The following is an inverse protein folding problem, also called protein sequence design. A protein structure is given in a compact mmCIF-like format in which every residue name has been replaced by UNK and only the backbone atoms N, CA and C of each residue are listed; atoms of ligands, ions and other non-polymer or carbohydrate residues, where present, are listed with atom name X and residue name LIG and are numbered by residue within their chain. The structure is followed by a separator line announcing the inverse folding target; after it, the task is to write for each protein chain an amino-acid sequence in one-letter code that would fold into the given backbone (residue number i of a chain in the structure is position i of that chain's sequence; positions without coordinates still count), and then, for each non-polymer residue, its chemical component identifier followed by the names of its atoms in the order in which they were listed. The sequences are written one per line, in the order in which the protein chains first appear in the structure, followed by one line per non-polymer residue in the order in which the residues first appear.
data_IF_330587832454
#
_entry.id   IF_330587832454
#
_cell.length_a   1.000
_cell.length_b   1.000
_cell.length_c   1.000
_cell.angle_alpha   90.00
_cell.angle_beta   90.00
_cell.angle_gamma   90.00
#
_symmetry.space_group_name_H-M   'P 1'
#
loop_
_entity.id
_entity.type
_entity.pdbx_description
1 polymer ?
#
# COMPACT_ATOMS: atom_id res chain seq x y z
N UNK A 1 -4.70 -58.94 19.44
CA UNK A 1 -5.00 -57.93 18.38
C UNK A 1 -6.12 -57.25 18.72
N UNK A 2 -5.54 -55.93 19.39
CA UNK A 2 -7.00 -54.94 19.73
C UNK A 2 -6.88 -53.94 19.00
N UNK A 3 -8.04 -53.50 17.93
CA UNK A 3 -7.85 -52.23 16.78
C UNK A 3 -7.52 -50.94 17.71
N UNK A 4 -6.76 -50.07 17.56
CA UNK A 4 -6.71 -48.82 18.67
C UNK A 4 -7.35 -47.29 17.75
N UNK A 5 -8.43 -47.66 16.76
CA UNK A 5 -8.99 -46.65 16.25
C UNK A 5 -10.13 -46.00 15.89
N UNK A 6 -10.94 -46.25 16.66
CA UNK A 6 -12.44 -46.20 17.08
C UNK A 6 -12.44 -45.50 18.22
N UNK A 7 -12.26 -44.13 17.90
CA UNK A 7 -12.64 -43.00 19.09
C UNK A 7 -14.09 -42.60 18.34
N UNK A 8 -14.88 -42.93 19.59
CA UNK A 8 -16.43 -42.81 18.93
C UNK A 8 -16.60 -41.05 19.28
N UNK A 9 -15.97 -40.49 20.24
CA UNK A 9 -15.77 -39.10 20.24
C UNK A 9 -15.67 -38.14 19.21
N UNK A 10 -14.71 -38.69 18.40
CA UNK A 10 -14.62 -37.70 17.46
C UNK A 10 -15.18 -37.32 17.04
N UNK A 11 -15.61 -36.22 17.25
CA UNK A 11 -17.03 -34.80 16.15
C UNK A 11 -16.35 -34.79 15.15
N UNK A 12 -18.12 -34.85 14.08
CA UNK A 12 -17.53 -34.35 12.55
C UNK A 12 -16.73 -33.16 12.48
N UNK A 13 -15.07 -33.72 12.26
CA UNK A 13 -14.14 -32.60 11.32
C UNK A 13 -15.55 -31.61 10.82
N UNK A 14 -15.53 -30.96 11.22
CA UNK A 14 -16.87 -29.96 10.16
C UNK A 14 -15.85 -29.75 8.73
N UNK A 15 -16.28 -29.86 7.70
CA UNK A 15 -15.14 -29.42 6.30
C UNK A 15 -14.84 -27.45 6.33
N UNK A 16 -13.71 -27.34 6.43
CA UNK A 16 -13.61 -26.18 6.33
C UNK A 16 -14.18 -25.94 5.08
N UNK A 17 -14.73 -24.09 5.11
CA UNK A 17 -15.21 -23.39 4.51
C UNK A 17 -14.15 -23.40 2.95
N UNK A 18 -14.95 -23.67 1.97
CA UNK A 18 -14.44 -23.65 0.93
C UNK A 18 -13.89 -22.32 0.31
N UNK A 19 -12.34 -21.97 0.36
CA UNK A 19 -12.37 -20.55 -0.12
C UNK A 19 -12.11 -20.49 -1.60
N UNK A 20 -13.10 -18.81 -1.77
CA UNK A 20 -13.40 -18.64 -3.07
C UNK A 20 -11.92 -18.50 -4.19
N UNK A 21 -11.77 -19.18 -5.25
CA UNK A 21 -10.37 -18.76 -5.88
C UNK A 21 -9.78 -17.55 -5.99
N UNK A 22 -11.10 -16.97 -6.45
CA UNK A 22 -11.15 -15.41 -6.57
C UNK A 22 -10.71 -14.73 -6.02
N UNK A 23 -10.63 -14.86 -4.42
CA UNK A 23 -10.04 -13.88 -3.08
C UNK A 23 -8.64 -14.28 -3.11
N UNK A 24 -7.85 -15.35 -3.86
CA UNK A 24 -6.69 -15.65 -3.85
C UNK A 24 -6.16 -15.07 -4.93
N UNK A 25 -6.88 -14.88 -6.09
CA UNK A 25 -6.29 -13.94 -7.85
C UNK A 25 -6.34 -12.85 -6.93
N UNK A 26 -7.10 -11.88 -6.54
CA UNK A 26 -7.49 -10.81 -6.24
C UNK A 26 -6.53 -10.30 -5.08
N UNK A 27 -6.03 -10.76 -4.21
CA UNK A 27 -4.46 -10.75 -3.42
C UNK A 27 -3.55 -11.14 -3.95
N UNK A 28 -3.61 -11.95 -4.91
CA UNK A 28 -1.91 -12.11 -5.80
C UNK A 28 -2.05 -10.82 -6.64
N UNK A 29 -3.10 -10.24 -7.38
CA UNK A 29 -2.66 -9.36 -8.44
C UNK A 29 -2.68 -8.45 -7.56
N UNK A 30 -3.18 -7.74 -6.25
CA UNK A 30 -2.87 -7.03 -5.48
C UNK A 30 -1.34 -6.68 -5.06
N UNK A 31 -0.84 -7.55 -4.80
CA UNK A 31 0.65 -7.97 -4.11
C UNK A 31 1.44 -8.01 -5.23
N UNK A 32 1.22 -8.06 -6.79
CA UNK A 32 1.94 -7.70 -7.79
C UNK A 32 2.13 -6.37 -8.25
N UNK A 33 0.92 -5.84 -7.82
CA UNK A 33 0.51 -4.19 -8.43
C UNK A 33 1.65 -3.36 -7.21
N UNK A 34 1.97 -3.89 -6.40
CA UNK A 34 2.25 -3.22 -4.92
C UNK A 34 3.99 -3.19 -5.19
N UNK A 35 4.36 -4.41 -5.68
CA UNK A 35 5.60 -4.86 -5.75
C UNK A 35 6.00 -4.33 -7.01
N UNK A 36 5.18 -4.05 -8.04
CA UNK A 36 5.93 -3.72 -9.27
C UNK A 36 6.07 -1.90 -8.67
N UNK A 37 5.12 -1.61 -8.46
CA UNK A 37 5.27 0.17 -8.02
C UNK A 37 6.30 0.07 -7.16
N UNK A 38 6.52 -0.55 -6.20
CA UNK A 38 7.72 -0.49 -4.81
C UNK A 38 9.04 -0.68 -5.67
N UNK A 39 9.08 -1.24 -7.12
CA UNK A 39 10.51 -1.94 -7.44
C UNK A 39 10.57 0.04 -8.60
N UNK A 40 9.22 0.37 -9.03
CA UNK A 40 9.66 1.40 -9.89
C UNK A 40 9.75 2.67 -8.78
N UNK A 41 9.61 2.84 -7.74
CA UNK A 41 9.92 3.77 -6.59
C UNK A 41 11.41 3.79 -6.19
N UNK A 42 11.68 2.54 -6.05
CA UNK A 42 13.14 2.11 -5.82
C UNK A 42 14.22 2.50 -6.99
N UNK A 43 13.43 2.17 -8.61
CA UNK A 43 14.10 2.31 -9.74
C UNK A 43 14.15 4.15 -9.23
N UNK A 44 13.30 4.63 -9.41
CA UNK A 44 13.62 6.26 -9.29
C UNK A 44 14.56 6.72 -8.15
N UNK A 45 14.46 6.41 -7.04
CA UNK A 45 15.40 6.51 -6.20
C UNK A 45 16.42 6.31 -6.48
N UNK A 46 16.84 5.34 -7.21
CA UNK A 46 18.62 4.81 -7.67
C UNK A 46 18.84 6.13 -8.96
N UNK A 47 17.82 5.92 -9.50
CA UNK A 47 18.32 7.19 -10.77
C UNK A 47 18.10 8.40 -9.81
N UNK A 48 17.62 8.98 -9.24
CA UNK A 48 17.92 10.23 -8.53
C UNK A 48 19.49 10.61 -8.14
N UNK A 49 19.66 9.30 -6.97
CA UNK A 49 21.30 9.34 -6.70
C UNK A 49 22.77 9.14 -7.16
N UNK A 50 21.86 8.11 -9.28
CA UNK A 50 22.83 8.45 -9.97
C UNK A 50 23.29 9.67 -10.74
N UNK A 51 22.44 10.63 -10.75
CA UNK A 51 22.47 12.13 -11.25
C UNK A 51 23.34 12.59 -10.56
N UNK A 52 24.42 13.11 -11.67
CA UNK A 52 25.33 13.87 -11.53
C UNK A 52 25.35 15.34 -11.69
N UNK A 53 24.93 16.22 -11.21
CA UNK A 53 24.32 17.46 -11.65
C UNK A 53 25.16 18.33 -10.57
N UNK A 54 26.44 18.82 -11.10
CA UNK A 54 27.43 19.03 -9.86
C UNK A 54 26.72 20.60 -9.78
N UNK A 55 25.67 20.89 -9.81
CA UNK A 55 25.31 22.30 -9.22
C UNK A 55 23.86 22.31 -8.43
N UNK A 56 23.34 20.90 -7.79
CA UNK A 56 22.24 20.33 -7.36
C UNK A 56 22.68 19.69 -6.30
N UNK A 57 22.20 19.89 -4.53
CA UNK A 57 22.57 19.16 -3.47
C UNK A 57 21.96 17.58 -3.89
N UNK A 58 22.08 16.98 -3.24
CA UNK A 58 21.89 15.30 -3.13
C UNK A 58 19.71 15.17 -3.04
N UNK A 59 19.30 15.82 -2.50
CA UNK A 59 17.63 16.15 -2.23
C UNK A 59 17.29 16.76 -3.32
N UNK A 60 17.94 17.54 -3.99
CA UNK A 60 17.24 18.19 -5.21
C UNK A 60 17.34 17.63 -6.55
N UNK A 61 18.47 16.81 -6.36
CA UNK A 61 18.64 15.68 -7.82
C UNK A 61 17.59 14.52 -7.59
N UNK A 62 17.45 13.85 -6.10
CA UNK A 62 16.26 12.74 -6.00
C UNK A 62 14.80 13.73 -6.27
N UNK A 63 15.02 14.81 -5.88
CA UNK A 63 13.37 15.62 -6.41
C UNK A 63 13.41 15.50 -7.72
N UNK A 64 14.63 16.24 -8.08
CA UNK A 64 14.02 15.92 -9.78
C UNK A 64 14.15 14.45 -10.74
N UNK A 65 14.50 13.68 -10.19
CA UNK A 65 14.20 12.28 -10.57
C UNK A 65 12.43 12.07 -10.26
N UNK A 66 12.08 12.39 -9.22
CA UNK A 66 10.87 11.67 -8.92
C UNK A 66 9.90 12.78 -9.89
N UNK A 67 10.13 14.26 -10.56
CA UNK A 67 9.11 14.62 -10.98
C UNK A 67 9.20 14.37 -12.70
N UNK A 68 10.75 13.70 -12.85
CA UNK A 68 10.43 13.34 -14.26
C UNK A 68 9.72 12.01 -14.21
N UNK A 69 9.92 10.96 -13.38
CA UNK A 69 9.36 9.52 -14.12
C UNK A 69 7.71 9.68 -13.18
N UNK A 70 7.37 10.21 -12.26
CA UNK A 70 6.02 9.98 -11.27
C UNK A 70 5.26 10.98 -12.79
N UNK A 71 5.32 11.83 -13.59
CA UNK A 71 4.63 12.21 -14.50
C UNK A 71 4.09 11.44 -15.42
N UNK A 72 5.07 10.44 -15.92
CA UNK A 72 5.18 8.76 -16.42
C UNK A 72 4.14 8.04 -16.16
N UNK A 73 4.36 8.13 -14.76
CA UNK A 73 3.60 6.46 -14.13
C UNK A 73 2.93 7.26 -12.89
N UNK A 74 1.34 7.12 -12.91
CA UNK A 74 0.81 7.41 -11.66
C UNK A 74 0.56 6.31 -10.72
N UNK A 75 2.12 6.01 -10.42
CA UNK A 75 2.34 5.21 -9.61
C UNK A 75 1.24 5.35 -7.91
N UNK A 76 1.18 6.46 -7.55
CA UNK A 76 -0.09 6.58 -6.38
C UNK A 76 -1.66 5.74 -6.73
N UNK A 77 -1.58 6.34 -7.85
CA UNK A 77 -3.45 5.55 -8.39
C UNK A 77 -3.23 3.88 -8.75
N UNK A 78 -1.89 3.13 -9.18
CA UNK A 78 -1.61 2.12 -8.60
C UNK A 78 -1.68 1.70 -7.36
N UNK A 79 -1.22 2.13 -6.74
CA UNK A 79 -1.33 1.61 -5.43
C UNK A 79 -2.15 2.06 -4.67
N UNK A 80 -3.01 2.65 -5.17
CA UNK A 80 -4.62 2.48 -4.41
C UNK A 80 -5.56 1.59 -5.18
N UNK A 81 -5.15 1.27 -6.18
CA UNK A 81 -5.95 -0.07 -7.01
C UNK A 81 -5.44 -1.14 -6.14
N UNK A 82 -4.10 -1.42 -5.90
CA UNK A 82 -3.59 -2.55 -5.15
C UNK A 82 -4.05 -2.76 -3.22
N UNK A 83 -4.44 -1.42 -2.65
CA UNK A 83 -5.69 -1.34 -1.37
C UNK A 83 -6.61 -1.82 -1.89
N UNK A 84 -7.38 -1.83 -2.80
CA UNK A 84 -8.82 -1.76 -2.88
C UNK A 84 -8.87 -3.42 -3.41
N UNK A 85 -7.82 -3.97 -3.89
CA UNK A 85 -8.14 -5.72 -4.58
C UNK A 85 -7.93 -6.16 -3.40
N UNK A 86 -7.13 -6.11 -2.02
CA UNK A 86 -6.62 -6.97 -1.27
C UNK A 86 -7.56 -6.57 -0.03
N UNK A 87 -8.24 -5.53 0.00
CA UNK A 87 -9.27 -5.25 1.11
C UNK A 87 -10.90 -5.60 0.53
N UNK A 88 -11.01 -5.59 -1.01
CA UNK A 88 -12.48 -6.07 -1.08
C UNK A 88 -12.90 -7.41 -0.66
N UNK A 89 -12.23 -8.71 -0.44
CA UNK A 89 -12.95 -9.69 -0.44
C UNK A 89 -12.92 -10.08 1.10
N UNK A 90 -12.75 -8.62 2.10
CA UNK A 90 -13.25 -9.01 3.57
C UNK A 90 -14.60 -7.77 3.76
N UNK A 91 -14.36 -6.82 2.86
CA UNK A 91 -15.25 -5.64 2.80
C UNK A 91 -16.84 -6.56 1.76
N UNK A 92 -16.36 -7.25 1.25
CA UNK A 92 -17.81 -8.32 0.85
C UNK A 92 -17.91 -9.50 1.21
N UNK A 93 -17.75 -9.40 2.94
CA UNK A 93 -17.56 -10.33 3.72
C UNK A 93 -17.09 -12.06 3.42
N UNK A 94 -16.05 -12.29 2.29
CA UNK A 94 -15.72 -13.37 1.85
C UNK A 94 -15.29 -14.06 2.94
N UNK A 95 -14.77 -15.14 3.27
CA UNK A 95 -13.95 -16.06 4.03
C UNK A 95 -12.61 -15.76 3.56
N UNK A 96 -11.53 -15.76 4.82
CA UNK A 96 -10.22 -15.04 3.85
C UNK A 96 -9.30 -16.30 4.86
N UNK A 97 -8.08 -16.77 4.38
CA UNK A 97 -7.85 -17.80 5.13
C UNK A 97 -6.59 -17.15 5.88
N UNK A 98 -5.95 -17.41 6.75
CA UNK A 98 -4.64 -16.66 7.82
C UNK A 98 -3.60 -16.90 6.54
N UNK A 99 -3.73 -17.08 5.48
CA UNK A 99 -2.72 -17.08 4.51
C UNK A 99 -2.52 -16.05 3.97
N UNK A 100 -3.87 -15.93 3.45
CA UNK A 100 -4.31 -14.74 2.80
C UNK A 100 -4.38 -13.54 3.29
N UNK A 101 -4.74 -13.44 5.40
CA UNK A 101 -4.87 -12.18 5.63
C UNK A 101 -3.61 -11.59 6.21
N UNK A 102 -2.48 -12.41 6.31
CA UNK A 102 -0.98 -12.49 6.39
C UNK A 102 -0.50 -11.50 4.84
N UNK A 103 -1.10 -12.01 3.82
CA UNK A 103 -0.62 -11.75 2.55
C UNK A 103 -1.26 -10.15 2.33
N UNK A 104 -2.51 -9.89 2.94
CA UNK A 104 -2.93 -8.70 2.82
C UNK A 104 -2.64 -8.09 3.70
N UNK A 105 -1.99 -8.54 5.17
CA UNK A 105 -1.61 -7.13 6.07
C UNK A 105 0.09 -6.94 5.64
N UNK A 106 0.68 -7.90 4.75
CA UNK A 106 1.81 -7.50 3.97
C UNK A 106 1.76 -6.15 2.62
N UNK A 107 1.10 -6.55 2.35
CA UNK A 107 0.81 -5.88 0.49
C UNK A 107 0.41 -4.50 1.66
N UNK A 108 -0.69 -4.02 2.50
CA UNK A 108 -0.99 -3.31 2.75
C UNK A 108 0.37 -2.36 3.75
N UNK A 109 1.00 -2.93 4.35
CA UNK A 109 2.50 -2.54 4.94
C UNK A 109 2.93 -1.77 3.75
N UNK A 110 3.28 -2.69 2.52
CA UNK A 110 3.88 -1.88 1.44
C UNK A 110 3.46 -1.36 0.41
N UNK A 111 2.59 -1.15 0.51
CA UNK A 111 1.73 0.00 0.24
C UNK A 111 1.60 1.31 0.88
N UNK A 112 1.84 1.20 2.29
CA UNK A 112 1.69 1.72 3.03
C UNK A 112 3.25 2.92 3.37
N UNK A 113 4.16 1.92 2.86
CA UNK A 113 5.69 2.67 3.12
C UNK A 113 5.90 3.41 1.75
N UNK A 114 5.61 2.56 0.97
CA UNK A 114 6.11 3.28 -0.68
C UNK A 114 4.84 4.37 -0.98
N UNK A 115 3.58 4.66 -0.35
CA UNK A 115 2.79 5.93 -0.73
C UNK A 115 3.27 6.64 0.06
N UNK A 116 4.03 6.84 1.27
CA UNK A 116 4.55 7.50 2.09
C UNK A 116 5.96 7.97 1.45
N UNK A 117 6.83 7.10 0.67
CA UNK A 117 7.46 8.22 0.23
C UNK A 117 7.67 8.38 -1.28
N UNK A 118 6.41 8.18 -1.58
CA UNK A 118 6.10 8.96 -3.29
C UNK A 118 5.53 10.47 -2.55
N UNK A 119 4.89 10.96 -1.34
CA UNK A 119 4.33 11.93 -0.68
C UNK A 119 5.39 12.38 -1.07
N UNK A 120 6.86 12.11 -0.05
CA UNK A 120 7.67 13.05 0.35
C UNK A 120 8.70 12.95 -1.11
N UNK A 121 9.05 12.29 -1.98
CA UNK A 121 9.32 12.34 -3.41
C UNK A 121 8.29 13.41 -4.21
N UNK A 122 7.12 13.44 -4.18
CA UNK A 122 5.98 15.04 -4.69
C UNK A 122 6.62 15.89 -4.00
N UNK A 123 6.44 16.34 -2.82
CA UNK A 123 7.17 17.39 -2.35
C UNK A 123 8.74 17.81 -2.49
N UNK A 124 9.74 17.19 -2.53
CA UNK A 124 11.02 17.54 -3.25
C UNK A 124 10.87 17.45 -4.27
N UNK A 125 10.06 17.10 -5.40
CA UNK A 125 9.99 17.65 -7.11
C UNK A 125 9.09 18.83 -7.62
N UNK A 126 8.81 19.42 -6.46
CA UNK A 126 8.46 20.65 -6.54
C UNK A 126 9.39 21.52 -6.36
N UNK A 127 9.73 21.00 -4.64
CA UNK A 127 11.09 22.02 -4.24
C UNK A 127 12.54 22.14 -5.41
N UNK A 128 12.39 21.09 -6.13
CA UNK A 128 13.25 21.05 -7.27
C UNK A 128 13.53 21.61 -8.22
N UNK A 129 11.78 21.56 -8.92
CA UNK A 129 11.82 22.44 -9.88
C UNK A 129 11.96 24.02 -9.41
N UNK A 130 11.56 24.53 -8.53
CA UNK A 130 11.83 25.81 -8.15
C UNK A 130 12.97 26.25 -7.65
N UNK A 131 13.90 25.19 -7.05
CA UNK A 131 15.54 25.44 -7.04
C UNK A 131 16.14 25.55 -8.74
N UNK A 132 15.42 24.77 -9.27
CA UNK A 132 16.06 24.66 -11.11
C UNK A 132 15.67 25.59 -11.91
N UNK A 133 14.54 26.54 -11.73
CA UNK A 133 14.00 27.60 -11.92
C UNK A 133 14.61 28.75 -11.47
N UNK A 134 15.13 29.12 -10.75
CA UNK A 134 15.37 29.66 -9.64
C UNK A 134 17.16 30.41 -10.55
N UNK A 135 17.75 29.03 -10.21
CA UNK A 135 19.25 29.10 -10.96
C UNK A 135 19.46 29.11 -12.52
N UNK A 136 17.97 28.99 -13.32
CA UNK A 136 18.21 29.38 -14.81
C UNK A 136 17.39 30.91 -14.68
N UNK A 137 17.66 31.61 -13.86
CA UNK A 137 17.10 32.86 -14.28
C UNK A 137 15.36 33.53 -15.22
N UNK A 138 14.80 31.82 -14.73
CA UNK A 138 13.36 32.04 -15.24
C UNK A 138 12.37 32.42 -14.66
N UNK A 139 11.69 33.05 -15.52
CA UNK A 139 10.41 33.99 -14.33
C UNK A 139 9.33 32.25 -14.16
N UNK A 140 8.75 32.33 -13.13
CA UNK A 140 7.77 31.22 -13.06
C UNK A 140 6.55 31.30 -13.48
N UNK A 141 6.07 31.00 -14.51
CA UNK A 141 5.42 31.51 -15.27
C UNK A 141 3.83 31.18 -14.73
N UNK A 142 3.05 31.07 -14.80
CA UNK A 142 1.45 30.54 -14.42
C UNK A 142 1.37 29.04 -15.24
N UNK A 143 1.50 29.13 -16.27
CA UNK A 143 1.82 27.88 -16.90
C UNK A 143 2.56 26.41 -15.97
N UNK A 144 3.67 26.88 -15.62
CA UNK A 144 4.48 26.52 -14.75
C UNK A 144 3.67 25.87 -13.66
N UNK A 145 3.24 27.15 -12.75
CA UNK A 145 2.48 26.36 -11.66
C UNK A 145 1.40 25.42 -11.62
N UNK A 146 0.31 26.08 -12.85
CA UNK A 146 -0.72 24.77 -13.09
C UNK A 146 -0.14 23.30 -13.68
N UNK A 147 1.22 23.25 -13.86
CA UNK A 147 1.68 21.80 -14.56
C UNK A 147 1.49 21.38 -12.73
N UNK A 148 2.47 22.08 -12.15
CA UNK A 148 2.87 21.81 -10.97
C UNK A 148 1.77 21.11 -9.85
N UNK A 149 0.70 22.03 -9.99
CA UNK A 149 -0.54 21.67 -9.27
C UNK A 149 -1.07 20.38 -9.32
N UNK A 150 -0.81 20.21 -10.89
CA UNK A 150 -1.92 18.91 -11.57
C UNK A 150 -0.85 17.97 -11.17
N UNK A 151 0.37 18.28 -11.30
CA UNK A 151 1.12 17.31 -10.76
C UNK A 151 0.95 16.73 -9.01
N UNK A 152 0.99 17.75 -8.27
CA UNK A 152 0.86 17.61 -6.95
C UNK A 152 -0.49 16.74 -6.60
N UNK A 153 -1.63 17.47 -7.76
CA UNK A 153 -2.81 16.74 -7.18
C UNK A 153 -2.98 15.45 -7.43
N UNK A 154 -2.39 14.85 -8.85
CA UNK A 154 -2.65 13.43 -9.27
C UNK A 154 -1.78 12.86 -8.65
N UNK A 155 -0.22 13.08 -7.85
CA UNK A 155 0.82 12.23 -7.58
C UNK A 155 0.67 11.90 -6.13
N UNK A 156 0.78 13.00 -5.33
CA UNK A 156 0.66 13.44 -3.94
C UNK A 156 -0.84 12.83 -3.47
N UNK A 157 -2.01 13.74 -4.20
CA UNK A 157 -3.33 12.87 -3.76
C UNK A 157 -3.34 11.80 -3.71
N UNK A 158 -3.22 10.76 -4.89
CA UNK A 158 -3.24 9.45 -5.01
C UNK A 158 -2.75 8.51 -3.96
N UNK A 159 -1.19 9.42 -3.60
CA UNK A 159 -0.47 8.50 -2.86
C UNK A 159 -0.71 8.97 -1.71
N UNK A 160 -1.51 10.04 -0.90
CA UNK A 160 -2.05 10.01 0.16
C UNK A 160 -3.53 9.45 0.45
N UNK A 161 -4.57 9.14 -0.32
CA UNK A 161 -5.17 8.19 -0.34
C UNK A 161 -4.92 6.79 -0.10
N UNK A 162 -4.08 6.23 -0.81
CA UNK A 162 -3.38 4.85 -0.82
C UNK A 162 -2.77 4.52 1.19
N UNK A 163 -2.22 5.37 1.46
CA UNK A 163 -1.44 5.86 2.61
C UNK A 163 -2.65 5.52 3.51
N UNK A 164 -3.60 6.60 3.41
CA UNK A 164 -4.56 6.34 4.37
C UNK A 164 -5.48 5.69 4.26
N UNK A 165 -6.01 5.04 3.48
CA UNK A 165 -6.46 3.72 2.95
C UNK A 165 -5.48 2.48 3.45
N UNK A 166 -4.85 2.33 3.28
CA UNK A 166 -3.73 1.09 3.62
C UNK A 166 -3.63 1.44 5.61
N UNK A 167 -3.37 2.44 6.03
CA UNK A 167 -3.38 2.53 7.16
C UNK A 167 -4.70 2.10 8.08
N UNK A 168 -5.88 2.27 7.58
CA UNK A 168 -7.43 2.28 8.13
C UNK A 168 -7.94 0.55 7.73
N UNK A 169 -7.19 0.11 6.82
CA UNK A 169 -7.30 -1.56 6.43
C UNK A 169 -6.56 -2.14 7.55
N UNK A 170 -5.11 -1.57 7.52
CA UNK A 170 -4.11 -2.75 8.45
C UNK A 170 -4.61 -2.55 10.01
N UNK A 171 -5.53 -0.90 10.60
CA UNK A 171 -5.88 -1.15 11.62
C UNK A 171 -6.94 -1.74 11.82
N UNK A 172 -7.72 -2.34 10.87
CA UNK A 172 -8.90 -2.95 11.13
C UNK A 172 -8.89 -4.26 11.24
N UNK A 173 -7.55 -4.95 11.13
CA UNK A 173 -7.24 -6.27 10.88
C UNK A 173 -6.47 -6.62 12.36
N UNK A 174 -6.08 -5.39 13.47
CA UNK A 174 -5.22 -5.65 14.05
C UNK A 174 -6.65 -5.58 15.52
N UNK A 175 -7.36 -4.66 15.28
CA UNK A 175 -8.51 -4.44 16.12
C UNK A 175 -9.58 -6.23 16.23
N UNK A 176 -9.11 -7.34 16.61
CA UNK A 176 -10.06 -8.45 17.04
C UNK A 176 -10.80 -8.05 18.23
N UNK A 177 -11.99 -8.58 18.32
CA UNK A 177 -12.90 -8.83 19.39
C UNK A 177 -12.47 -9.02 20.26
N UNK A 178 -11.89 -8.80 21.32
CA UNK A 178 -11.86 -9.46 22.89
C UNK A 178 -13.33 -10.48 22.74
N UNK A 179 -12.84 -12.18 22.91
CA UNK A 179 -14.34 -12.68 23.15
C UNK A 179 -14.68 -11.81 24.95
N UNK A 180 -16.12 -11.35 24.64
CA UNK A 180 -16.47 -10.81 26.08
C UNK A 180 -16.75 -12.65 26.45
N UNK A 181 -15.98 -12.53 27.57
CA UNK A 181 -15.70 -13.62 28.82
C UNK A 181 -17.02 -14.24 29.08
N UNK A 182 -17.45 -15.31 28.21
CA UNK A 182 -18.63 -16.22 28.44
C UNK A 182 -19.08 -15.89 30.24
N UNK A 183 -20.36 -15.51 30.30
CA UNK A 183 -20.88 -14.70 31.55
C UNK A 183 -20.92 -16.21 31.93
N UNK A 184 -20.40 -15.75 33.18
CA UNK A 184 -20.00 -16.37 34.56
C UNK A 184 -20.87 -16.71 35.04
N UNK A 185 -21.56 -17.50 34.41
CA UNK A 185 -23.05 -18.62 35.12
C UNK A 185 -23.01 -18.67 36.40
N UNK A 186 -22.91 -17.72 38.02
CA UNK A 186 -23.25 -18.20 38.77
C UNK A 186 -24.16 -19.34 39.12
N UNK A 187 -24.28 -20.75 39.44
CA UNK A 187 -25.09 -21.08 40.20
C UNK A 187 -25.06 -20.34 41.62
N UNK A 188 -25.85 -20.11 42.09
CA UNK A 188 -26.47 -19.66 43.82
C UNK A 188 -27.91 -20.26 43.44
N UNK A 189 -28.37 -20.68 44.82
CA UNK A 189 -28.19 -20.97 45.95
C UNK A 189 -27.91 -21.95 46.37
#
# INVERSE_FOLDING_TARGET
MTDPSHDPDALPVEPAPATNPLVGLLSWCGLALAILASLEVVAIVAQGVAIKQANLGSLYRLGYAFLTNLDAVPLGLILVVAVVLVVLPKVAGQVTDEAQDRQAAFTLGLVGAFALLIVIGSILAVASRIRVDHLRHAAVTSLTWRVLISYLIRNLGTALVALVAAGLALRSRFERPTPIAAEAVTPSP
#
